data_IF_987785706284
#
_entry.id   IF_987785706284
#
_cell.length_a   1.000
_cell.length_b   1.000
_cell.length_c   1.000
_cell.angle_alpha   90.00
_cell.angle_beta   90.00
_cell.angle_gamma   90.00
#
_symmetry.space_group_name_H-M   'P 1'
#
loop_
_entity.id
_entity.type
_entity.pdbx_description
1 polymer ?
#
# COMPACT_ATOMS: atom_id res chain seq x y z
N UNK A 1 -4.07 28.32 3.80
CA UNK A 1 -3.52 26.93 4.71
C UNK A 1 -4.99 26.43 4.63
N UNK A 2 -4.99 25.17 3.93
CA UNK A 2 -5.88 24.04 4.00
C UNK A 2 -6.14 23.51 4.92
N UNK A 3 -7.40 23.48 5.69
CA UNK A 3 -7.87 22.62 6.74
C UNK A 3 -7.97 21.04 6.72
N UNK A 4 -6.94 20.79 7.42
CA UNK A 4 -6.69 19.51 7.44
C UNK A 4 -8.12 19.11 8.27
N UNK A 5 -8.61 17.51 8.11
CA UNK A 5 -9.00 17.01 8.32
C UNK A 5 -8.96 16.42 9.84
N UNK A 6 -9.93 16.64 11.14
CA UNK A 6 -9.65 16.17 12.31
C UNK A 6 -9.56 14.74 12.45
N UNK A 7 -8.11 14.40 13.85
CA UNK A 7 -7.48 12.77 13.74
C UNK A 7 -8.72 12.04 13.48
N UNK A 8 -9.31 11.97 14.39
CA UNK A 8 -10.56 10.56 14.90
C UNK A 8 -11.34 10.62 13.79
N UNK A 9 -12.28 11.80 12.91
CA UNK A 9 -12.85 11.56 11.91
C UNK A 9 -11.95 11.50 10.47
N UNK A 10 -10.67 11.51 10.62
CA UNK A 10 -9.95 10.70 9.05
C UNK A 10 -10.05 9.12 9.96
N UNK A 11 -9.61 9.49 11.03
CA UNK A 11 -9.64 7.57 11.47
C UNK A 11 -10.95 6.52 11.06
N UNK A 12 -11.84 7.38 11.46
CA UNK A 12 -13.08 6.29 11.51
C UNK A 12 -14.00 6.62 10.01
N UNK A 13 -13.76 7.92 9.55
CA UNK A 13 -14.03 8.16 7.60
C UNK A 13 -13.47 7.04 6.67
N UNK A 14 -12.48 7.36 6.78
CA UNK A 14 -11.29 6.36 5.73
C UNK A 14 -11.98 5.06 4.95
N UNK A 15 -12.37 5.12 3.72
CA UNK A 15 -12.30 3.66 3.25
C UNK A 15 -11.68 3.58 2.16
N UNK A 16 -11.68 2.34 1.65
CA UNK A 16 -10.95 1.93 0.32
C UNK A 16 -11.70 1.93 -0.76
N UNK A 17 -10.69 2.78 -1.58
CA UNK A 17 -11.66 3.32 -3.34
C UNK A 17 -10.92 2.19 -4.24
N UNK A 18 -11.79 1.68 -4.76
CA UNK A 18 -11.00 0.78 -6.06
C UNK A 18 -10.90 1.33 -7.72
N UNK A 19 -11.60 2.77 -7.62
CA UNK A 19 -11.51 3.34 -8.82
C UNK A 19 -11.10 4.56 -8.85
N UNK A 20 -9.83 4.45 -9.53
CA UNK A 20 -8.94 6.08 -8.94
C UNK A 20 -8.40 6.04 -10.47
N UNK A 21 -8.71 8.11 -10.21
CA UNK A 21 -8.03 8.67 -11.88
C UNK A 21 -7.67 10.10 -11.36
N UNK A 22 -6.70 10.58 -12.19
CA UNK A 22 -5.99 11.49 -12.28
C UNK A 22 -6.85 12.87 -11.86
N UNK A 23 -6.53 14.09 -11.53
CA UNK A 23 -4.92 13.92 -11.03
C UNK A 23 -4.27 12.59 -9.77
N UNK A 24 -3.57 12.22 -9.37
CA UNK A 24 -2.63 12.09 -8.75
C UNK A 24 -1.85 12.83 -7.28
N UNK A 25 -1.81 12.59 -6.49
CA UNK A 25 -1.12 13.46 -5.49
C UNK A 25 -0.16 13.92 -5.85
N UNK A 26 0.38 15.41 -5.90
CA UNK A 26 1.54 16.27 -6.11
C UNK A 26 2.55 16.18 -5.08
N UNK A 27 4.10 16.10 -5.48
CA UNK A 27 5.36 15.89 -4.99
C UNK A 27 5.15 16.49 -3.81
N UNK A 28 4.97 17.72 -3.62
CA UNK A 28 4.87 18.16 -2.18
C UNK A 28 3.60 17.46 -1.31
N UNK A 29 2.30 17.53 -2.20
CA UNK A 29 1.49 16.16 -0.65
C UNK A 29 2.30 14.68 -0.94
N UNK A 30 2.78 14.14 -1.79
CA UNK A 30 3.69 13.22 -1.57
C UNK A 30 4.66 13.31 -0.42
N UNK A 31 5.72 14.42 -0.06
CA UNK A 31 6.28 14.55 0.77
C UNK A 31 5.64 14.62 2.88
N UNK A 32 4.69 15.38 2.43
CA UNK A 32 3.32 14.71 3.92
C UNK A 32 3.50 13.77 4.06
N UNK A 33 2.82 13.24 3.19
CA UNK A 33 2.30 11.62 3.38
C UNK A 33 4.00 10.60 3.45
N UNK A 34 4.92 10.69 2.92
CA UNK A 34 5.59 10.02 3.64
C UNK A 34 6.39 10.34 4.37
N UNK A 35 6.03 11.60 4.94
CA UNK A 35 7.12 11.93 6.25
C UNK A 35 6.00 11.48 7.54
N UNK A 36 4.17 11.14 7.17
CA UNK A 36 3.73 10.57 7.81
C UNK A 36 3.77 9.10 8.23
N UNK A 37 4.00 8.67 7.10
CA UNK A 37 4.42 7.34 7.00
C UNK A 37 5.67 6.71 8.11
N UNK A 38 6.80 7.72 7.94
CA UNK A 38 8.06 7.36 9.12
C UNK A 38 7.38 7.88 10.14
N UNK A 39 6.69 7.93 10.90
CA UNK A 39 6.13 8.26 12.16
C UNK A 39 5.66 7.03 12.59
N UNK A 40 5.44 5.46 11.49
CA UNK A 40 4.93 4.55 12.48
C UNK A 40 5.87 4.27 13.32
N UNK A 41 5.25 3.63 14.84
CA UNK A 41 6.24 2.88 15.36
C UNK A 41 7.08 2.15 15.00
N UNK A 42 8.93 2.05 15.64
CA UNK A 42 9.85 1.17 15.05
C UNK A 42 10.80 0.95 16.37
N UNK A 43 10.79 -0.27 16.47
CA UNK A 43 11.34 -0.72 17.92
C UNK A 43 13.02 -0.65 17.27
N UNK A 44 13.53 -0.17 18.22
CA UNK A 44 15.18 -0.19 17.84
C UNK A 44 15.49 1.17 16.72
N UNK A 45 14.34 1.41 16.07
CA UNK A 45 14.79 2.30 14.88
C UNK A 45 14.99 1.96 13.97
N UNK A 46 15.00 0.36 13.59
CA UNK A 46 15.67 0.14 12.54
C UNK A 46 15.47 0.80 10.82
N UNK A 47 14.30 1.38 10.96
CA UNK A 47 13.85 2.00 9.88
C UNK A 47 13.38 1.30 8.39
N UNK A 48 12.88 0.35 8.69
CA UNK A 48 12.25 -1.17 7.92
C UNK A 48 11.83 -0.47 6.36
N UNK A 49 11.12 0.57 6.65
CA UNK A 49 9.92 0.88 5.83
C UNK A 49 11.08 1.76 4.50
N UNK A 50 10.71 0.94 2.98
CA UNK A 50 10.95 1.61 1.81
C UNK A 50 9.60 1.92 1.18
N UNK A 51 9.91 2.94 0.36
CA UNK A 51 8.19 3.18 -0.39
C UNK A 51 8.70 3.14 -2.23
N UNK A 52 8.69 2.45 -3.21
CA UNK A 52 8.68 2.95 -4.61
C UNK A 52 7.34 3.57 -5.11
N UNK A 53 8.23 4.68 -5.66
CA UNK A 53 6.68 5.48 -6.55
C UNK A 53 6.62 5.05 -7.17
N UNK A 54 5.49 4.60 -8.42
CA UNK A 54 5.20 4.14 -9.96
C UNK A 54 4.47 4.69 -10.01
N UNK A 55 4.80 6.02 -11.19
CA UNK A 55 3.60 6.87 -11.74
C UNK A 55 4.08 6.72 -13.88
N UNK A 56 2.89 7.28 -14.58
CA UNK A 56 2.85 7.14 -15.95
C UNK A 56 3.95 5.98 -16.44
N UNK A 57 4.78 6.27 -17.18
CA UNK A 57 5.52 5.33 -17.72
C UNK A 57 6.14 3.96 -16.84
N UNK A 58 6.24 4.55 -15.39
CA UNK A 58 6.88 3.20 -14.45
C UNK A 58 5.58 2.33 -14.53
N UNK A 59 4.44 2.99 -14.86
CA UNK A 59 3.20 1.74 -14.70
C UNK A 59 2.37 0.77 -15.83
N UNK A 60 3.80 1.08 -16.84
CA UNK A 60 3.72 0.15 -18.02
C UNK A 60 5.24 -0.74 -17.83
N UNK A 61 5.71 -0.50 -16.66
CA UNK A 61 6.69 -1.24 -16.06
C UNK A 61 6.33 -2.39 -15.28
N UNK A 62 5.48 -1.90 -14.50
CA UNK A 62 4.96 -2.59 -13.63
C UNK A 62 3.69 -3.58 -14.40
N UNK A 63 3.51 -3.18 -15.22
CA UNK A 63 2.60 -3.99 -15.82
C UNK A 63 3.14 -5.61 -16.81
N UNK A 64 4.36 -4.88 -17.21
CA UNK A 64 5.38 -5.97 -17.77
C UNK A 64 5.85 -7.05 -16.72
N UNK A 65 5.95 -6.61 -15.68
CA UNK A 65 6.82 -7.39 -14.26
C UNK A 65 5.25 -8.30 -13.64
N UNK A 66 3.70 -7.43 -13.70
CA UNK A 66 2.94 -8.22 -13.74
C UNK A 66 2.85 -9.32 -14.63
N UNK A 67 2.96 -9.34 -15.84
CA UNK A 67 2.23 -10.31 -16.82
C UNK A 67 3.61 -11.30 -16.74
N UNK A 68 4.96 -10.78 -16.90
CA UNK A 68 5.87 -11.91 -16.76
C UNK A 68 6.08 -13.14 -15.50
N UNK A 69 5.61 -12.37 -14.20
CA UNK A 69 5.51 -12.79 -12.88
C UNK A 69 4.38 -13.86 -13.32
N UNK A 70 3.51 -13.80 -13.75
CA UNK A 70 1.90 -14.59 -13.75
C UNK A 70 2.27 -15.70 -14.91
N UNK A 71 3.21 -15.17 -16.33
CA UNK A 71 3.07 -16.54 -16.78
C UNK A 71 4.53 -17.54 -16.13
N UNK A 72 4.82 -16.77 -15.11
CA UNK A 72 6.35 -17.83 -15.06
C UNK A 72 5.95 -18.72 -13.44
N UNK A 73 4.93 -18.21 -12.59
CA UNK A 73 4.62 -18.69 -11.46
C UNK A 73 3.39 -19.04 -11.25
N UNK A 74 2.19 -18.86 -11.85
CA UNK A 74 1.09 -19.50 -11.94
C UNK A 74 0.80 -20.69 -13.18
N UNK A 75 -0.03 -21.38 -12.49
CA UNK A 75 -0.78 -22.43 -13.22
C UNK A 75 -2.12 -21.87 -13.69
N UNK A 76 -2.70 -22.25 -14.59
CA UNK A 76 -4.24 -22.55 -15.18
C UNK A 76 -4.24 -20.88 -15.70
N UNK A 77 -3.26 -20.28 -16.24
CA UNK A 77 -3.65 -19.03 -16.44
C UNK A 77 -4.42 -18.94 -18.48
N UNK A 78 -5.39 -17.98 -17.96
CA UNK A 78 -6.43 -17.98 -19.11
C UNK A 78 -6.45 -16.43 -19.49
N UNK A 79 -6.84 -16.00 -20.65
CA UNK A 79 -6.77 -14.56 -21.39
C UNK A 79 -7.19 -13.92 -20.38
N UNK A 80 -8.64 -14.05 -19.79
CA UNK A 80 -9.34 -13.45 -18.78
C UNK A 80 -7.82 -12.91 -17.74
N UNK A 81 -7.55 -14.00 -16.99
CA UNK A 81 -6.72 -13.80 -15.88
C UNK A 81 -5.30 -12.75 -16.28
N UNK A 82 -4.47 -13.21 -17.60
CA UNK A 82 -3.41 -12.45 -18.39
C UNK A 82 -3.73 -10.75 -18.52
N UNK A 83 -5.29 -10.80 -18.92
CA UNK A 83 -5.33 -9.49 -18.90
C UNK A 83 -5.63 -9.09 -17.75
N UNK A 84 -6.31 -9.29 -16.92
CA UNK A 84 -6.52 -8.76 -15.40
C UNK A 84 -4.99 -8.44 -15.24
N UNK A 85 -4.14 -9.26 -15.07
CA UNK A 85 -2.88 -8.70 -14.56
C UNK A 85 -1.78 -7.47 -15.00
N UNK A 86 -1.89 -7.85 -16.59
CA UNK A 86 -1.97 -7.10 -17.50
C UNK A 86 -2.06 -5.31 -17.06
N UNK A 87 -3.78 -5.52 -16.40
CA UNK A 87 -4.56 -4.12 -16.82
C UNK A 87 -4.41 -3.89 -14.99
N UNK A 88 -3.88 -4.68 -13.76
CA UNK A 88 -3.78 -4.41 -12.68
C UNK A 88 -3.10 -3.23 -12.44
N UNK A 89 -2.26 -2.56 -12.84
CA UNK A 89 -1.16 -1.31 -12.45
C UNK A 89 -2.38 -0.25 -13.22
N UNK A 90 -3.35 -0.16 -14.20
CA UNK A 90 -3.46 1.07 -14.56
C UNK A 90 -5.02 1.31 -14.04
N UNK A 91 -4.99 1.62 -12.67
CA UNK A 91 -6.35 1.34 -12.01
C UNK A 91 -6.05 1.92 -11.12
N UNK A 92 -4.96 2.83 -10.93
CA UNK A 92 -4.90 4.14 -10.06
C UNK A 92 -3.61 5.12 -11.09
N UNK A 93 -3.54 6.05 -11.17
CA UNK A 93 -2.28 7.44 -11.91
C UNK A 93 -1.30 7.26 -11.01
N UNK A 94 -1.19 6.71 -9.82
CA UNK A 94 -0.13 6.08 -8.84
C UNK A 94 -0.12 5.15 -8.07
N UNK A 95 1.10 4.41 -7.75
CA UNK A 95 0.70 3.29 -6.87
C UNK A 95 2.49 3.28 -6.28
N UNK A 96 2.29 2.92 -4.69
CA UNK A 96 3.10 2.98 -4.01
C UNK A 96 3.75 1.82 -3.45
N UNK A 97 4.73 1.16 -3.87
CA UNK A 97 5.41 -0.35 -3.39
C UNK A 97 5.52 -0.34 -2.25
N UNK A 98 4.90 -0.84 -1.43
CA UNK A 98 5.66 -0.87 0.26
C UNK A 98 6.36 -2.24 0.41
N UNK A 99 7.93 -1.43 0.87
CA UNK A 99 9.20 -2.82 0.78
C UNK A 99 9.40 -2.25 2.40
N UNK A 100 9.67 -3.43 2.79
CA UNK A 100 10.42 -3.94 4.43
C UNK A 100 11.72 -4.49 3.97
N UNK A 101 12.47 -3.39 4.70
CA UNK A 101 13.94 -4.14 4.27
C UNK A 101 13.96 -4.85 5.79
N UNK A 102 14.46 -5.70 6.08
CA UNK A 102 15.02 -6.55 7.09
C UNK A 102 16.11 -6.19 7.17
N UNK A 103 16.08 -5.96 9.00
CA UNK A 103 17.93 -6.06 9.17
C UNK A 103 17.65 -7.08 10.59
N UNK A 104 19.26 -7.61 10.59
CA UNK A 104 19.18 -8.35 11.87
C UNK A 104 19.18 -7.98 12.70
N UNK A 105 18.99 -8.29 14.08
CA UNK A 105 18.94 -7.61 15.31
C UNK A 105 18.43 -8.35 16.01
N UNK A 106 19.07 -8.25 17.36
CA UNK A 106 19.24 -9.36 18.52
C UNK A 106 17.82 -9.56 18.97
N UNK A 107 17.32 -8.38 19.34
CA UNK A 107 16.12 -7.92 20.15
C UNK A 107 14.63 -8.22 19.21
N UNK A 108 14.53 -7.85 17.94
CA UNK A 108 13.54 -7.14 17.25
C UNK A 108 13.59 -8.09 16.23
N UNK A 109 12.25 -9.10 16.48
CA UNK A 109 12.01 -10.20 15.09
C UNK A 109 11.62 -9.73 13.82
N UNK A 110 11.82 -10.19 12.78
CA UNK A 110 11.59 -9.73 11.44
C UNK A 110 9.74 -9.72 11.46
N UNK A 111 9.12 -10.26 11.79
CA UNK A 111 7.64 -9.37 12.20
C UNK A 111 7.16 -8.36 12.63
N UNK A 112 7.98 -8.11 13.81
CA UNK A 112 8.01 -6.39 13.96
C UNK A 112 8.00 -5.85 13.45
N UNK A 113 9.46 -5.79 12.47
CA UNK A 113 9.55 -5.26 11.10
C UNK A 113 8.83 -4.74 9.87
N UNK A 114 8.25 -5.93 10.09
CA UNK A 114 6.76 -6.14 8.91
C UNK A 114 6.15 -5.02 9.63
N UNK A 115 5.43 -5.48 10.85
CA UNK A 115 4.25 -4.81 11.29
C UNK A 115 5.08 -3.15 11.47
N UNK A 116 5.86 -2.89 11.90
CA UNK A 116 6.09 -1.43 11.95
C UNK A 116 5.92 -0.83 9.89
N UNK A 117 6.50 -1.44 9.32
CA UNK A 117 6.13 -1.17 7.41
C UNK A 117 4.22 -1.09 7.63
N UNK A 118 3.58 -2.12 8.16
CA UNK A 118 2.36 -2.24 7.94
C UNK A 118 1.59 -0.87 8.53
N UNK A 119 2.52 -0.45 9.23
CA UNK A 119 1.59 1.15 10.25
C UNK A 119 1.97 1.73 9.83
N UNK A 120 3.02 1.97 9.00
CA UNK A 120 3.63 3.44 7.78
C UNK A 120 2.78 2.95 6.86
N UNK A 121 2.17 1.69 6.17
CA UNK A 121 1.40 2.16 5.17
C UNK A 121 -0.34 2.13 5.54
N UNK A 122 -0.57 2.07 6.85
CA UNK A 122 -1.73 2.68 7.21
C UNK A 122 -2.06 4.24 7.21
N UNK A 123 -0.13 4.92 7.93
CA UNK A 123 -0.08 6.49 7.92
C UNK A 123 -0.06 6.97 6.46
N UNK A 124 0.23 6.10 5.29
CA UNK A 124 -0.10 6.64 3.88
C UNK A 124 -1.49 6.69 3.66
N UNK A 125 -2.49 5.63 3.61
CA UNK A 125 -3.97 5.39 3.44
C UNK A 125 -4.23 6.82 4.26
N UNK A 126 -4.08 7.52 5.76
CA UNK A 126 -4.63 8.06 6.57
C UNK A 126 -4.26 9.16 5.86
N UNK A 127 -3.06 9.69 5.50
CA UNK A 127 -2.50 10.83 4.76
C UNK A 127 -3.00 11.45 3.67
N UNK A 128 -3.19 9.95 2.93
CA UNK A 128 -3.98 10.41 1.45
C UNK A 128 -5.66 11.14 1.52
N UNK A 129 -6.38 10.07 2.33
CA UNK A 129 -7.55 10.62 2.76
C UNK A 129 -8.15 11.85 3.38
N UNK A 130 -6.68 12.40 4.31
CA UNK A 130 -7.03 13.66 4.89
C UNK A 130 -6.50 14.52 3.84
N UNK A 131 -5.70 14.28 2.78
CA UNK A 131 -5.71 14.93 1.43
C UNK A 131 -6.52 14.99 0.60
N UNK A 132 -7.95 14.69 0.81
CA UNK A 132 -9.12 13.71 -0.17
C UNK A 132 -8.40 13.03 -0.98
N UNK A 133 -7.70 12.08 -1.49
CA UNK A 133 -7.06 11.21 -2.15
C UNK A 133 -7.86 9.84 -1.70
N UNK A 134 -8.45 8.94 -2.98
CA UNK A 134 -8.87 7.58 -2.91
C UNK A 134 -7.58 7.02 -2.76
N UNK A 135 -7.38 5.89 -2.04
CA UNK A 135 -6.49 4.75 -2.13
C UNK A 135 -7.24 3.54 -1.88
N UNK A 136 -6.31 2.05 -1.90
CA UNK A 136 -6.46 0.97 -1.61
C UNK A 136 -5.48 0.31 -1.41
N UNK A 137 -4.44 -0.51 -0.35
CA UNK A 137 -3.87 -1.34 -0.07
C UNK A 137 -4.21 -2.87 -0.54
N UNK A 138 -3.41 -3.42 -1.84
CA UNK A 138 -3.49 -4.81 -2.65
C UNK A 138 -2.38 -5.22 -2.17
N UNK A 139 -2.68 -6.42 -1.31
CA UNK A 139 -1.17 -7.53 -1.80
C UNK A 139 -1.71 -8.78 -2.82
N UNK A 140 -2.04 -9.79 -2.29
CA UNK A 140 -2.14 -11.22 -3.11
C UNK A 140 -0.57 -11.77 -3.87
N UNK A 141 -0.72 -12.24 -5.77
CA UNK A 141 0.01 -13.42 -5.74
C UNK A 141 1.60 -12.32 -5.95
N UNK A 142 0.82 -11.50 -6.23
CA UNK A 142 2.35 -10.13 -6.80
C UNK A 142 3.27 -9.40 -4.83
N UNK A 143 2.71 -10.15 -4.22
CA UNK A 143 3.35 -9.48 -3.04
C UNK A 143 3.27 -11.12 -1.73
N UNK A 144 4.13 -10.69 -0.58
CA UNK A 144 3.94 -11.42 0.44
C UNK A 144 4.87 -12.90 -0.07
N UNK A 145 5.80 -12.43 -1.14
CA UNK A 145 6.75 -14.13 -1.47
C UNK A 145 8.10 -13.45 -2.03
N UNK A 146 9.04 -14.20 -2.07
CA UNK A 146 10.71 -13.68 -2.49
C UNK A 146 11.01 -13.73 -4.07
N UNK A 147 9.79 -14.59 -4.81
CA UNK A 147 9.93 -14.57 -6.03
C UNK A 147 10.04 -13.61 -6.86
N UNK A 148 8.75 -12.55 -6.27
CA UNK A 148 8.53 -11.51 -7.09
C UNK A 148 9.74 -10.10 -6.71
N UNK A 149 10.68 -10.52 -5.96
CA UNK A 149 11.90 -9.53 -5.81
C UNK A 149 12.78 -9.45 -7.07
N UNK A 150 12.95 -10.50 -7.73
CA UNK A 150 13.92 -10.81 -8.51
C UNK A 150 13.33 -9.90 -9.60
N UNK A 151 12.15 -9.37 -10.08
CA UNK A 151 11.45 -8.48 -11.28
C UNK A 151 11.84 -7.37 -10.95
N UNK A 152 11.78 -6.81 -9.52
CA UNK A 152 12.03 -5.79 -9.02
C UNK A 152 13.67 -4.85 -8.94
N UNK A 153 14.14 -6.03 -8.87
CA UNK A 153 15.93 -5.57 -8.67
C UNK A 153 15.72 -5.29 -7.17
N UNK A 154 15.01 -5.72 -6.47
CA UNK A 154 15.13 -5.33 -4.42
C UNK A 154 16.29 -6.72 -3.98
N UNK A 155 16.49 -6.10 -2.74
CA UNK A 155 17.51 -6.92 -2.29
C UNK A 155 16.93 -8.29 -1.60
N UNK A 156 17.89 -9.15 -1.03
CA UNK A 156 17.39 -10.62 -0.47
C UNK A 156 16.75 -10.23 0.54
N UNK A 157 17.09 -9.29 1.31
CA UNK A 157 16.77 -8.98 2.90
C UNK A 157 15.57 -8.16 2.20
N UNK A 158 15.09 -7.68 1.25
CA UNK A 158 13.58 -6.70 1.03
C UNK A 158 12.45 -7.49 1.15
N UNK A 159 11.20 -7.15 1.49
CA UNK A 159 10.22 -7.86 1.07
C UNK A 159 8.74 -7.14 0.64
N UNK A 160 8.41 -7.11 -0.34
CA UNK A 160 6.91 -5.93 -1.04
C UNK A 160 5.96 -6.88 0.07
N UNK A 161 5.75 -5.69 0.90
CA UNK A 161 4.46 -6.18 1.65
C UNK A 161 3.46 -5.57 0.65
N UNK A 162 3.00 -5.30 -0.20
CA UNK A 162 1.74 -4.51 -1.09
C UNK A 162 2.21 -3.51 -1.87
N UNK A 163 1.10 -3.42 -2.46
CA UNK A 163 0.71 -2.01 -3.23
C UNK A 163 -0.22 -1.23 -2.71
N UNK A 164 -0.04 0.27 -2.45
CA UNK A 164 -1.21 1.26 -2.30
C UNK A 164 -1.61 1.86 -3.77
N UNK A 165 -2.39 1.43 -3.98
CA UNK A 165 -3.08 2.48 -5.38
C UNK A 165 -3.61 3.87 -4.71
N UNK A 166 -3.41 5.10 -5.66
CA UNK A 166 -3.91 6.00 -5.20
C UNK A 166 -4.34 7.47 -6.60
N UNK A 167 -5.52 8.17 -6.03
CA UNK A 167 -5.53 8.99 -6.97
C UNK A 167 -6.69 9.57 -6.78
N UNK A 168 -7.50 10.20 -7.33
CA UNK A 168 -8.59 11.21 -7.23
C UNK A 168 -9.93 9.74 -7.55
N UNK A 169 -10.57 10.20 -6.12
CA UNK A 169 -12.15 8.97 -6.38
C UNK A 169 -12.62 9.73 -7.53
N UNK A 170 -13.01 8.23 -8.13
CA UNK A 170 -14.17 8.15 -9.21
C UNK A 170 -15.28 7.16 -9.32
N UNK A 171 -16.90 8.35 -9.09
CA UNK A 171 -17.74 7.40 -8.92
C UNK A 171 -17.91 6.93 -7.33
N UNK A 172 -19.30 6.46 -6.84
CA UNK A 172 -19.99 6.56 -5.77
C UNK A 172 -18.64 6.12 -4.78
N UNK A 173 -19.17 6.63 -3.21
CA UNK A 173 -18.44 6.54 -2.02
C UNK A 173 -19.25 5.51 -1.40
N UNK A 174 -18.51 4.42 -1.76
CA UNK A 174 -19.12 3.34 -0.01
C UNK A 174 -19.20 3.56 1.20
N UNK A 175 -20.75 2.86 1.23
CA UNK A 175 -21.24 3.44 2.70
C UNK A 175 -20.01 2.67 3.78
N UNK A 176 -19.55 3.43 4.82
CA UNK A 176 -19.07 2.64 6.03
C UNK A 176 -19.85 1.57 6.80
N UNK A 177 -19.29 0.26 6.80
CA UNK A 177 -20.22 -0.88 7.72
C UNK A 177 -20.52 -0.42 9.25
N UNK A 178 -21.72 -1.06 9.59
CA UNK A 178 -22.39 -0.31 10.84
C UNK A 178 -21.04 -1.58 11.59
N UNK A 179 -20.19 -1.35 12.16
CA UNK A 179 -19.50 -2.26 13.34
C UNK A 179 -20.06 -2.50 14.44
N UNK A 180 -20.49 -3.37 15.24
CA UNK A 180 -20.69 -3.19 16.62
C UNK A 180 -19.37 -3.88 17.59
N UNK A 181 -18.95 -2.42 18.32
CA UNK A 181 -18.01 -2.12 19.02
C UNK A 181 -17.38 -3.89 20.34
N UNK A 182 -18.23 -3.64 20.45
CA UNK A 182 -18.62 -5.31 21.29
C UNK A 182 -18.45 -6.53 21.21
N UNK A 183 -18.14 -7.02 19.33
CA UNK A 183 -18.09 -8.19 19.31
C UNK A 183 -16.47 -7.86 18.87
N UNK A 184 -15.63 -7.07 19.33
CA UNK A 184 -14.39 -6.87 19.18
C UNK A 184 -13.28 -6.32 20.36
N UNK A 185 -14.28 -5.88 21.47
CA UNK A 185 -13.73 -5.69 22.64
C UNK A 185 -14.24 -6.38 23.99
N UNK A 186 -13.11 -6.83 24.23
CA UNK A 186 -13.71 -7.46 26.41
C UNK A 186 -13.03 -6.78 26.98
N UNK A 187 -13.59 -6.67 28.23
CA UNK A 187 -12.92 -6.51 29.36
C UNK A 187 -12.54 -7.55 30.40
N UNK A 188 -11.27 -7.27 31.10
CA UNK A 188 -10.86 -8.22 31.40
C UNK A 188 -10.79 -7.35 33.34
N UNK A 189 -11.32 -7.86 33.82
CA UNK A 189 -11.93 -7.14 35.32
C UNK A 189 -11.28 -8.31 36.28
#
# INVERSE_FOLDING_TARGET
MGHFMEAIKNITSRNSHSKLIEPAPTPEEMRIVYRSALRAPDHARLNPSRFIEVTGKGLDKLSKIFLEYSKNHLNELDNNKLSKYKNAPYRAPMIIILVCNIKEHPKVPVIEQKLSTAAAAQNILLSLHALKYGAIWRTGIFSLNKEINSYFNIAENEWILGYIYTGTISGEVKKLPNINIKDYVSKWS
#
